data_IF_533026540912
#
_entry.id   IF_533026540912
#
_cell.length_a   1.000
_cell.length_b   1.000
_cell.length_c   1.000
_cell.angle_alpha   90.00
_cell.angle_beta   90.00
_cell.angle_gamma   90.00
#
_symmetry.space_group_name_H-M   'P 1'
#
loop_
_entity.id
_entity.type
_entity.pdbx_description
1 polymer ?
#
# COMPACT_ATOMS: atom_id res chain seq x y z
N UNK A 1 9.23 -9.54 23.22
CA UNK A 1 7.45 -9.26 23.25
C UNK A 1 6.80 -10.50 22.69
N UNK A 2 5.60 -11.35 23.42
CA UNK A 2 5.06 -12.10 23.20
C UNK A 2 4.67 -12.24 21.37
N UNK A 3 5.25 -12.89 20.58
CA UNK A 3 5.09 -13.99 19.38
C UNK A 3 4.22 -14.56 19.26
N UNK A 4 2.96 -14.75 19.61
CA UNK A 4 2.15 -15.84 19.35
C UNK A 4 1.67 -15.85 18.29
N UNK A 5 1.86 -16.32 17.09
CA UNK A 5 1.25 -16.56 15.97
C UNK A 5 0.11 -16.71 16.05
N UNK A 6 -0.54 -15.76 14.92
CA UNK A 6 -2.47 -15.29 15.29
C UNK A 6 -2.64 -17.20 15.20
N UNK A 7 -3.62 -17.69 15.75
CA UNK A 7 -3.60 -19.19 15.78
C UNK A 7 -5.28 -19.49 14.86
N UNK A 8 -5.79 -18.73 14.63
CA UNK A 8 -7.23 -19.08 13.95
C UNK A 8 -7.17 -18.24 12.73
N UNK A 9 -8.16 -18.13 11.82
CA UNK A 9 -8.21 -17.87 10.62
C UNK A 9 -9.36 -16.61 10.52
N UNK A 10 -9.87 -16.50 11.97
CA UNK A 10 -10.69 -15.24 11.82
C UNK A 10 -9.85 -13.76 12.85
N UNK A 11 -8.83 -14.64 13.00
CA UNK A 11 -7.90 -13.58 13.94
C UNK A 11 -7.15 -13.08 12.71
N UNK A 12 -6.30 -13.85 12.10
CA UNK A 12 -5.46 -13.42 10.68
C UNK A 12 -6.49 -12.66 10.26
N UNK A 13 -7.69 -13.23 9.45
CA UNK A 13 -8.74 -12.16 8.83
C UNK A 13 -8.57 -10.79 9.47
N UNK A 14 -9.10 -10.64 10.79
CA UNK A 14 -8.96 -9.31 11.27
C UNK A 14 -7.90 -8.38 11.15
N UNK A 15 -6.82 -9.05 11.41
CA UNK A 15 -5.56 -8.63 11.21
C UNK A 15 -5.00 -8.07 10.12
N UNK A 16 -5.26 -8.80 8.53
CA UNK A 16 -5.64 -8.39 7.44
C UNK A 16 -5.72 -7.27 7.04
N UNK A 17 -7.17 -6.95 7.56
CA UNK A 17 -8.05 -5.69 7.83
C UNK A 17 -7.28 -4.22 8.55
N UNK A 18 -6.41 -4.76 9.77
CA UNK A 18 -5.81 -4.05 10.45
C UNK A 18 -4.73 -3.35 9.61
N UNK A 19 -3.92 -4.32 9.31
CA UNK A 19 -2.40 -4.42 8.41
C UNK A 19 -2.79 -3.33 7.11
N UNK A 20 -4.01 -3.09 6.50
CA UNK A 20 -4.53 -2.67 5.61
C UNK A 20 -4.95 -1.14 5.86
N UNK A 21 -5.59 -1.08 6.98
CA UNK A 21 -5.95 0.58 7.50
C UNK A 21 -4.67 0.93 7.84
N UNK A 22 -3.99 0.36 8.54
CA UNK A 22 -2.72 1.35 9.38
C UNK A 22 -1.72 1.04 7.92
N UNK A 23 -1.47 0.59 7.18
CA UNK A 23 -0.86 0.94 5.74
C UNK A 23 0.26 0.08 6.41
N UNK A 24 0.54 -1.04 7.05
CA UNK A 24 1.51 -1.56 7.53
C UNK A 24 1.56 -3.28 6.50
N UNK A 25 1.94 -2.85 4.84
CA UNK A 25 2.37 -3.42 4.27
C UNK A 25 3.31 -4.84 4.16
N UNK A 26 4.43 -4.52 5.62
CA UNK A 26 5.04 -6.19 5.78
C UNK A 26 3.91 -6.41 6.84
N UNK A 27 3.30 -6.47 7.92
CA UNK A 27 2.61 -7.44 8.28
C UNK A 27 1.70 -7.94 8.06
N UNK A 28 0.91 -7.18 6.67
CA UNK A 28 0.10 -8.02 5.78
C UNK A 28 0.83 -8.84 4.95
N UNK A 29 1.97 -8.61 4.19
CA UNK A 29 2.49 -9.90 3.86
C UNK A 29 2.84 -11.06 4.81
N UNK A 30 3.36 -10.59 5.69
CA UNK A 30 3.46 -12.08 7.11
C UNK A 30 2.08 -12.54 6.90
N UNK A 31 0.93 -12.09 7.23
CA UNK A 31 -0.32 -12.25 7.78
C UNK A 31 -0.74 -13.49 6.66
N UNK A 32 -0.84 -12.89 5.25
CA UNK A 32 -1.10 -13.67 3.63
C UNK A 32 -0.38 -15.02 3.81
N UNK A 33 1.04 -14.82 4.13
CA UNK A 33 1.78 -15.83 4.04
C UNK A 33 1.44 -17.30 5.23
N UNK A 34 1.04 -16.92 6.45
CA UNK A 34 0.57 -17.48 7.66
C UNK A 34 -0.92 -17.99 7.08
N UNK A 35 -1.97 -17.13 6.72
CA UNK A 35 -3.60 -17.28 5.79
C UNK A 35 -2.96 -18.60 4.51
N UNK A 36 -2.41 -18.14 4.05
CA UNK A 36 -2.06 -19.70 2.85
C UNK A 36 -2.45 -20.95 3.43
N UNK A 37 -1.32 -21.30 4.86
CA UNK A 37 -0.94 -22.49 5.08
C UNK A 37 -2.15 -22.94 5.87
N UNK A 38 -3.22 -22.43 5.95
CA UNK A 38 -4.68 -22.50 6.49
C UNK A 38 -5.48 -22.82 5.98
N UNK A 39 -5.75 -22.17 4.54
CA UNK A 39 -6.40 -22.36 3.31
C UNK A 39 -7.38 -23.81 3.11
N UNK A 40 -6.13 -24.80 2.98
CA UNK A 40 -6.73 -25.91 2.63
C UNK A 40 -7.44 -26.77 3.49
N UNK A 41 -7.20 -26.37 4.69
CA UNK A 41 -8.38 -27.28 5.64
C UNK A 41 -9.82 -26.34 6.09
N UNK A 42 -9.80 -25.32 5.38
CA UNK A 42 -11.05 -24.70 5.77
C UNK A 42 -12.72 -25.47 4.74
N UNK A 43 -13.80 -24.95 5.57
CA UNK A 43 -14.36 -25.33 4.42
C UNK A 43 -14.72 -24.72 3.53
N UNK A 44 -15.47 -25.12 2.73
CA UNK A 44 -15.98 -24.46 0.95
C UNK A 44 -16.21 -22.67 1.88
N UNK A 45 -17.52 -22.66 2.79
CA UNK A 45 -18.17 -21.92 3.08
C UNK A 45 -17.23 -20.39 3.19
N UNK A 46 -16.71 -20.75 4.06
CA UNK A 46 -15.30 -19.78 4.61
C UNK A 46 -13.96 -19.03 3.54
N UNK A 47 -14.00 -20.18 3.12
CA UNK A 47 -13.16 -20.00 1.45
C UNK A 47 -13.52 -18.79 0.58
N UNK A 48 -15.20 -19.07 0.24
CA UNK A 48 -15.55 -18.36 -0.15
C UNK A 48 -16.34 -16.70 0.30
N UNK A 49 -16.18 -16.36 1.54
CA UNK A 49 -16.68 -15.41 2.59
C UNK A 49 -14.97 -14.80 2.11
N UNK A 50 -14.09 -15.82 2.71
CA UNK A 50 -12.42 -14.66 2.69
C UNK A 50 -12.11 -14.11 1.17
N UNK A 51 -12.87 -14.79 0.41
CA UNK A 51 -12.38 -14.52 -1.92
C UNK A 51 -13.37 -13.12 -1.70
N UNK A 52 -14.67 -13.20 -1.25
CA UNK A 52 -15.39 -12.08 -1.24
C UNK A 52 -14.71 -11.00 -0.54
N UNK A 53 -14.07 -10.82 0.34
CA UNK A 53 -13.43 -9.68 1.18
C UNK A 53 -11.86 -9.71 0.96
N UNK A 54 -11.45 -10.34 0.02
CA UNK A 54 -10.26 -9.92 -0.91
C UNK A 54 -10.44 -9.11 -2.21
N UNK A 55 -11.34 -9.48 -2.78
CA UNK A 55 -11.93 -8.22 -3.15
C UNK A 55 -11.96 -7.09 -3.02
N UNK A 56 -13.05 -6.92 -2.49
CA UNK A 56 -13.16 -5.25 -1.65
C UNK A 56 -11.19 -5.11 -0.58
N UNK A 57 -10.63 -5.99 -0.23
CA UNK A 57 -9.23 -5.44 0.18
C UNK A 57 -8.39 -4.71 -1.20
N UNK A 58 -8.34 -5.75 -1.99
CA UNK A 58 -8.43 -5.34 -3.84
C UNK A 58 -8.20 -3.84 -4.07
N UNK A 59 -9.71 -3.56 -3.95
CA UNK A 59 -9.95 -2.21 -4.33
C UNK A 59 -9.53 -1.10 -3.48
N UNK A 60 -9.69 -1.26 -1.93
CA UNK A 60 -8.87 -0.23 -1.29
C UNK A 60 -7.59 -0.06 -1.55
N UNK A 61 -6.53 -1.41 -1.95
CA UNK A 61 -5.10 -1.38 -1.90
C UNK A 61 -4.87 -0.69 -3.23
N UNK A 62 -5.88 -0.75 -4.36
CA UNK A 62 -5.67 -0.35 -5.49
C UNK A 62 -5.78 1.80 -5.69
N UNK A 63 -7.09 2.04 -4.34
CA UNK A 63 -7.18 3.19 -4.32
C UNK A 63 -5.72 3.93 -3.85
N UNK A 64 -5.43 3.31 -2.83
CA UNK A 64 -4.57 3.54 -1.65
C UNK A 64 -3.20 3.67 -2.78
N UNK A 65 -3.34 2.58 -3.50
CA UNK A 65 -1.80 3.36 -4.67
C UNK A 65 -2.13 4.46 -5.80
N UNK A 66 -3.01 4.53 -6.14
CA UNK A 66 -3.30 5.53 -6.57
C UNK A 66 -3.71 6.82 -6.20
N UNK A 67 -3.79 6.91 -5.09
CA UNK A 67 -3.57 8.14 -4.01
C UNK A 67 -1.86 8.54 -3.78
N UNK A 68 -0.81 6.91 -3.62
CA UNK A 68 0.41 7.89 -3.85
C UNK A 68 0.72 7.92 -4.80
N UNK A 69 0.41 7.49 -6.18
CA UNK A 69 1.06 7.61 -7.39
C UNK A 69 0.92 9.21 -7.89
N UNK A 70 -0.43 9.83 -7.55
CA UNK A 70 -0.38 11.37 -7.80
C UNK A 70 0.47 12.17 -6.57
N UNK A 71 0.53 11.18 -5.43
CA UNK A 71 1.30 12.39 -4.62
C UNK A 71 2.91 12.40 -4.78
N UNK A 72 3.30 11.32 -5.48
CA UNK A 72 4.61 11.12 -6.13
C UNK A 72 4.62 12.08 -7.84
N UNK A 73 3.80 12.42 -8.19
CA UNK A 73 3.94 13.42 -9.37
C UNK A 73 3.68 14.57 -9.11
N UNK A 74 2.80 14.72 -7.80
CA UNK A 74 3.14 16.62 -7.29
C UNK A 74 4.38 16.70 -6.50
N UNK A 75 5.23 15.39 -5.98
CA UNK A 75 6.05 16.00 -5.28
C UNK A 75 7.09 16.08 -6.69
N UNK A 76 6.91 15.47 -7.92
CA UNK A 76 8.02 15.81 -9.12
C UNK A 76 7.89 17.34 -9.66
N UNK A 77 6.68 17.69 -9.61
CA UNK A 77 6.17 19.09 -10.60
C UNK A 77 6.87 19.79 -9.01
N UNK A 78 6.74 19.86 -7.60
CA UNK A 78 7.02 20.85 -6.98
C UNK A 78 8.83 20.78 -6.64
N UNK A 79 9.60 19.68 -7.33
CA UNK A 79 10.89 19.63 -7.41
C UNK A 79 11.52 20.34 -8.37
N UNK A 80 10.55 20.12 -9.68
CA UNK A 80 10.94 21.08 -11.35
C UNK A 80 10.92 22.40 -10.90
N UNK A 81 9.46 22.72 -9.98
CA UNK A 81 9.57 24.22 -9.62
C UNK A 81 10.58 24.60 -8.83
N UNK A 82 10.87 23.64 -7.77
CA UNK A 82 11.93 24.44 -6.86
C UNK A 82 13.39 24.53 -7.51
N UNK A 83 13.88 23.79 -8.39
CA UNK A 83 15.03 23.75 -9.02
C UNK A 83 15.00 24.86 -10.26
N UNK A 84 13.75 25.01 -10.82
CA UNK A 84 14.25 26.35 -11.70
C UNK A 84 14.00 27.78 -11.13
N UNK A 85 13.81 27.94 -9.52
CA UNK A 85 14.02 29.00 -8.72
C UNK A 85 15.54 29.46 -8.38
N UNK A 86 15.83 28.26 -8.36
CA UNK A 86 17.61 28.12 -7.64
C UNK A 86 18.12 28.23 -8.46
N UNK A 87 17.88 28.77 -9.85
CA UNK A 87 18.93 29.25 -11.05
C UNK A 87 18.40 31.35 -11.33
N UNK A 88 19.23 31.62 -10.24
CA UNK A 88 19.73 33.06 -10.31
C UNK A 88 20.58 33.29 -8.81
N UNK A 89 22.09 33.32 -9.07
CA UNK A 89 22.52 33.96 -8.22
C UNK A 89 23.81 34.93 -8.68
N UNK A 90 23.36 34.33 -10.05
CA UNK A 90 24.35 34.85 -11.22
C UNK A 90 23.98 35.73 -12.66
N UNK A 91 22.46 36.12 -12.32
CA UNK A 91 21.82 37.09 -13.35
C UNK A 91 22.11 36.51 -14.81
N UNK A 92 21.99 35.24 -15.09
CA UNK A 92 21.85 34.77 -16.71
C UNK A 92 21.23 33.85 -16.94
N UNK A 93 19.92 34.40 -16.93
CA UNK A 93 18.99 33.68 -17.90
C UNK A 93 18.93 32.79 -19.01
N UNK A 94 18.80 30.91 -18.54
CA UNK A 94 19.03 30.65 -20.14
C UNK A 94 18.04 31.10 -20.81
N UNK A 95 18.06 31.69 -22.24
CA UNK A 95 17.37 32.31 -22.96
C UNK A 95 17.26 30.60 -23.47
N UNK A 96 16.26 30.49 -23.77
CA UNK A 96 15.10 29.34 -24.73
C UNK A 96 14.48 29.81 -25.79
N UNK A 97 15.94 30.18 -26.70
CA UNK A 97 14.96 31.09 -28.23
C UNK A 97 15.30 29.79 -28.79
N UNK A 98 14.13 29.52 -30.15
CA UNK A 98 14.18 28.64 -31.25
C UNK A 98 13.22 27.29 -30.79
#
# INVERSE_FOLDING_TARGET
>A
MFNDEPKDILEIEALIDEAIEKEDYDALNRLLDLREKLLPELPREMLVEIYERDKGRMELLKEKLKSFQKLTHQLEAGKRFASSQTQDEKGTFLNRDA
#
